data_IF_982480217460
#
_entry.id   IF_982480217460
#
_cell.length_a   1.000
_cell.length_b   1.000
_cell.length_c   1.000
_cell.angle_alpha   90.00
_cell.angle_beta   90.00
_cell.angle_gamma   90.00
#
_symmetry.space_group_name_H-M   'P 1'
#
loop_
_entity.id
_entity.type
_entity.pdbx_description
1 polymer ?
#
# COMPACT_ATOMS: atom_id res chain seq x y z
N UNK A 1 4.47 -3.67 4.74
CA UNK A 1 5.98 -3.62 4.99
C UNK A 1 6.14 -3.35 6.49
N UNK A 2 6.90 -4.06 7.46
CA UNK A 2 6.95 -3.83 8.95
C UNK A 2 8.20 -3.79 9.33
N UNK A 3 8.62 -3.13 10.74
CA UNK A 3 9.94 -3.37 10.94
C UNK A 3 10.35 -2.27 11.90
N UNK A 4 11.58 -3.19 13.16
CA UNK A 4 11.80 -2.83 14.42
C UNK A 4 13.45 -2.92 13.74
N UNK A 5 13.91 -1.92 14.61
CA UNK A 5 15.61 -1.52 14.18
C UNK A 5 15.74 -1.16 16.10
N UNK A 6 16.91 -1.48 16.22
CA UNK A 6 17.61 -0.31 17.75
C UNK A 6 17.66 0.61 17.37
N UNK A 7 17.95 1.41 18.43
CA UNK A 7 17.20 2.74 18.67
C UNK A 7 18.55 3.13 19.15
N UNK A 8 19.82 2.82 19.22
CA UNK A 8 21.29 2.85 19.78
C UNK A 8 21.99 4.47 19.42
N UNK A 9 21.75 4.82 18.09
CA UNK A 9 22.12 6.64 18.05
C UNK A 9 20.62 7.35 17.62
N UNK A 10 19.81 6.90 17.35
CA UNK A 10 18.22 7.41 16.80
C UNK A 10 18.09 7.04 15.79
N UNK A 11 19.15 7.13 14.68
CA UNK A 11 19.14 7.41 13.52
C UNK A 11 18.10 6.28 12.73
N UNK A 12 18.94 5.05 12.94
CA UNK A 12 18.24 3.78 12.84
C UNK A 12 16.92 3.36 12.18
N UNK A 13 16.07 4.06 13.13
CA UNK A 13 14.63 4.45 12.47
C UNK A 13 13.96 5.49 11.10
N UNK A 14 14.99 6.07 11.04
CA UNK A 14 15.05 7.16 10.37
C UNK A 14 15.11 6.62 8.73
N UNK A 15 16.55 5.72 8.80
CA UNK A 15 17.60 5.37 7.78
C UNK A 15 16.45 4.14 7.47
N UNK A 16 15.96 3.49 8.13
CA UNK A 16 14.87 2.16 7.63
C UNK A 16 13.55 2.90 7.31
N UNK A 17 13.54 3.91 7.43
CA UNK A 17 11.91 4.94 6.88
C UNK A 17 12.10 5.51 5.49
N UNK A 18 13.20 5.68 5.15
CA UNK A 18 13.84 5.87 3.91
C UNK A 18 13.98 4.84 2.98
N UNK A 19 14.40 4.07 3.38
CA UNK A 19 14.79 2.35 2.83
C UNK A 19 12.96 2.12 2.78
N UNK A 20 12.03 2.32 3.46
CA UNK A 20 10.64 1.76 2.51
C UNK A 20 10.08 2.22 1.91
N UNK A 21 10.42 3.99 1.86
CA UNK A 21 9.97 5.02 1.17
C UNK A 21 10.70 4.81 -0.16
N UNK A 22 11.69 4.43 -0.13
CA UNK A 22 12.43 4.15 -1.28
C UNK A 22 11.91 2.81 -2.47
N UNK A 23 11.83 1.49 -1.12
CA UNK A 23 11.10 0.38 -1.57
C UNK A 23 9.80 0.78 -2.44
N UNK A 24 8.96 1.87 -1.85
CA UNK A 24 7.36 2.11 -2.20
C UNK A 24 7.44 2.53 -4.15
N UNK A 25 9.08 3.82 -3.89
CA UNK A 25 8.67 4.46 -5.29
C UNK A 25 9.43 3.69 -6.20
N UNK A 26 9.85 3.06 -5.71
CA UNK A 26 10.85 1.73 -6.72
C UNK A 26 9.54 0.92 -7.74
N UNK A 27 8.69 0.42 -6.47
CA UNK A 27 7.88 -0.48 -6.99
C UNK A 27 6.54 0.27 -8.13
N UNK A 28 6.30 1.49 -7.77
CA UNK A 28 5.31 2.15 -8.58
C UNK A 28 5.54 2.82 -9.67
N UNK A 29 7.33 3.36 -10.13
CA UNK A 29 8.13 3.51 -11.27
C UNK A 29 8.01 2.39 -11.79
N UNK A 30 8.48 0.97 -10.95
CA UNK A 30 8.47 0.16 -12.42
C UNK A 30 7.17 -0.58 -12.47
N UNK A 31 6.10 -0.33 -12.20
CA UNK A 31 4.52 -0.24 -12.95
C UNK A 31 4.63 0.44 -13.91
N UNK A 32 5.03 1.53 -13.75
CA UNK A 32 4.44 3.17 -14.75
C UNK A 32 3.51 3.61 -14.41
N UNK A 33 3.40 3.50 -12.95
CA UNK A 33 2.38 4.85 -12.32
C UNK A 33 2.53 5.96 -11.86
N UNK A 34 1.92 7.13 -12.94
CA UNK A 34 2.22 8.29 -12.19
C UNK A 34 1.83 8.51 -10.91
N UNK A 35 2.68 9.03 -10.08
CA UNK A 35 2.44 9.52 -8.49
C UNK A 35 3.09 10.34 -8.15
N UNK A 36 2.77 10.99 -7.19
CA UNK A 36 3.07 11.82 -6.02
C UNK A 36 3.53 11.64 -4.74
N UNK A 37 4.72 12.15 -4.20
CA UNK A 37 4.95 12.05 -2.81
C UNK A 37 5.10 13.17 -2.35
N UNK A 38 3.83 12.95 -0.86
CA UNK A 38 3.61 13.72 0.02
C UNK A 38 3.94 13.81 1.66
N UNK A 39 4.71 14.69 2.25
CA UNK A 39 4.93 14.80 3.63
C UNK A 39 3.83 15.02 4.62
N UNK A 40 3.16 14.53 5.42
CA UNK A 40 2.40 14.61 5.24
C UNK A 40 2.33 15.55 6.84
N UNK A 41 1.17 16.31 6.88
CA UNK A 41 1.14 17.69 7.95
C UNK A 41 0.74 17.03 9.33
N UNK A 42 1.26 17.56 10.26
CA UNK A 42 0.82 17.19 12.04
C UNK A 42 -0.28 16.83 12.13
N UNK A 43 -1.27 17.38 11.75
CA UNK A 43 -2.83 16.95 11.82
C UNK A 43 -3.44 15.33 11.26
N UNK A 44 -2.44 14.64 10.28
CA UNK A 44 -2.40 13.57 9.74
C UNK A 44 -1.79 12.70 10.13
N UNK A 45 -0.54 13.00 11.10
CA UNK A 45 -0.03 11.56 11.42
C UNK A 45 -0.46 10.74 12.21
N UNK A 46 -1.87 10.91 12.75
CA UNK A 46 -2.37 10.35 13.71
C UNK A 46 -1.57 10.38 15.00
N UNK A 47 -1.92 8.65 16.08
CA UNK A 47 -1.57 8.87 17.55
C UNK A 47 0.54 8.57 17.02
N UNK A 48 0.45 7.89 16.56
CA UNK A 48 1.71 7.06 16.38
C UNK A 48 3.11 7.63 15.97
N UNK A 49 2.36 8.07 14.83
CA UNK A 49 3.43 8.39 13.72
C UNK A 49 4.24 9.72 14.17
N UNK A 50 5.70 9.44 14.35
CA UNK A 50 6.86 11.07 14.45
C UNK A 50 6.40 11.49 13.20
N UNK A 51 6.68 10.77 11.99
CA UNK A 51 6.35 10.98 10.92
C UNK A 51 6.00 10.18 9.77
N UNK A 52 5.17 10.64 8.62
CA UNK A 52 4.67 10.13 8.01
C UNK A 52 4.78 10.58 6.00
N UNK A 53 5.21 9.76 5.52
CA UNK A 53 4.63 9.89 3.82
C UNK A 53 3.81 9.40 3.16
N UNK A 54 2.88 10.14 2.41
CA UNK A 54 1.93 8.89 1.64
C UNK A 54 2.15 9.37 0.17
N UNK A 55 2.05 8.32 -0.43
CA UNK A 55 1.87 8.26 -2.62
C UNK A 55 0.94 8.07 -2.93
N UNK A 56 0.75 9.21 -3.56
CA UNK A 56 -0.84 8.78 -4.24
C UNK A 56 -0.63 8.60 -5.86
N UNK A 57 -1.17 7.63 -6.17
CA UNK A 57 -1.07 7.55 -7.65
C UNK A 57 -2.36 8.30 -8.57
N UNK A 58 -1.91 8.78 -9.74
CA UNK A 58 -3.01 9.24 -10.98
C UNK A 58 -3.58 8.50 -11.43
N UNK A 59 -5.05 8.79 -10.98
CA UNK A 59 -6.77 7.86 -11.60
C UNK A 59 -6.86 8.60 -12.65
N UNK A 60 -6.96 8.43 -13.96
CA UNK A 60 -7.35 9.32 -15.45
C UNK A 60 -8.57 9.18 -15.21
N UNK A 61 -9.33 7.93 -14.98
CA UNK A 61 -10.88 8.15 -14.91
C UNK A 61 -11.34 8.81 -13.92
N UNK A 62 -10.70 8.81 -12.61
CA UNK A 62 -11.09 9.75 -11.55
C UNK A 62 -11.00 11.46 -11.38
N UNK A 63 -9.46 11.66 -12.36
CA UNK A 63 -8.83 12.84 -12.51
C UNK A 63 -8.61 13.35 -11.24
N UNK A 64 -7.61 12.75 -10.64
CA UNK A 64 -7.35 13.12 -9.41
C UNK A 64 -6.30 12.29 -9.03
N UNK A 65 -5.61 12.72 -7.71
CA UNK A 65 -4.45 11.23 -6.65
C UNK A 65 -5.02 10.90 -6.14
N UNK A 66 -5.11 9.52 -6.12
CA UNK A 66 -5.17 8.40 -4.75
C UNK A 66 -4.31 8.24 -4.14
N UNK A 67 -4.22 7.92 -2.17
CA UNK A 67 -3.51 7.80 -1.81
C UNK A 67 -3.26 6.07 -1.97
N UNK A 68 -2.12 5.27 -2.81
CA UNK A 68 -2.25 3.86 -2.81
C UNK A 68 -0.86 3.45 -1.52
N UNK A 69 -0.32 4.34 -1.19
CA UNK A 69 0.87 4.14 0.01
C UNK A 69 0.74 5.33 1.25
N UNK A 70 1.00 4.69 1.99
CA UNK A 70 1.80 5.23 3.78
C UNK A 70 2.76 4.63 3.62
N UNK A 71 3.78 5.63 4.34
CA UNK A 71 5.01 4.96 5.48
C UNK A 71 5.12 5.95 6.85
N UNK A 72 5.31 4.86 8.09
CA UNK A 72 5.39 5.91 9.03
C UNK A 72 6.48 5.29 9.94
N UNK A 73 7.46 6.37 10.31
CA UNK A 73 8.29 5.90 11.69
C UNK A 73 7.46 6.31 12.82
N UNK A 74 7.35 5.41 13.71
CA UNK A 74 6.68 5.16 15.09
C UNK A 74 7.88 5.48 16.23
N UNK A 75 8.73 5.69 16.16
CA UNK A 75 9.89 5.78 17.40
C UNK A 75 9.11 4.50 18.13
N UNK A 76 9.41 4.87 19.33
CA UNK A 76 9.65 3.66 20.42
C UNK A 76 7.78 3.80 20.76
N UNK A 77 7.01 4.60 20.12
CA UNK A 77 5.31 4.42 20.68
C UNK A 77 4.75 3.35 20.69
N UNK A 78 4.76 2.50 19.90
CA UNK A 78 4.19 1.39 19.54
C UNK A 78 5.25 0.36 20.72
N UNK A 79 6.78 0.77 20.83
CA UNK A 79 7.07 -0.58 21.19
C UNK A 79 6.83 -0.26 23.08
N UNK A 80 6.49 1.06 23.17
CA UNK A 80 6.28 1.19 24.47
C UNK A 80 5.12 0.62 25.65
N UNK A 81 3.88 0.65 24.49
CA UNK A 81 2.80 0.11 24.48
C UNK A 81 2.59 -1.50 24.74
N UNK A 82 3.36 -2.19 23.40
CA UNK A 82 3.37 -3.68 23.42
C UNK A 82 4.87 -4.29 23.84
N UNK A 83 5.43 -3.60 24.94
CA UNK A 83 6.49 -4.11 25.11
C UNK A 83 7.75 -4.57 24.55
N UNK A 84 8.12 -4.16 23.03
CA UNK A 84 9.09 -4.28 22.01
C UNK A 84 10.62 -3.80 22.60
N UNK A 85 11.42 -4.57 22.97
CA UNK A 85 12.27 -4.64 23.42
C UNK A 85 13.37 -4.68 22.55
N UNK A 86 14.97 -4.76 22.56
CA UNK A 86 16.48 -5.38 22.24
C UNK A 86 17.18 -5.52 22.66
N UNK A 87 18.16 -6.07 23.20
CA UNK A 87 19.60 -6.40 23.58
C UNK A 87 20.16 -5.16 22.91
N UNK A 88 20.38 -4.23 23.56
CA UNK A 88 21.64 -3.50 23.06
C UNK A 88 23.52 -3.73 23.03
N UNK A 89 24.57 -3.43 22.81
CA UNK A 89 25.67 -4.04 22.70
C UNK A 89 26.28 -4.10 23.60
N UNK A 90 25.65 -3.13 25.04
CA UNK A 90 26.32 -2.83 26.21
C UNK A 90 25.51 -4.19 26.92
N UNK A 91 24.27 -5.05 26.82
CA UNK A 91 23.84 -5.87 27.08
C UNK A 91 22.40 -5.32 28.06
N UNK A 92 22.22 -4.09 27.61
CA UNK A 92 21.27 -3.57 28.43
C UNK A 92 19.84 -3.69 27.62
N UNK A 93 18.49 -4.02 28.15
CA UNK A 93 17.52 -4.08 27.34
C UNK A 93 17.23 -2.56 27.42
N UNK A 94 16.84 -2.38 26.31
CA UNK A 94 16.15 -1.07 25.14
C UNK A 94 15.09 -1.42 24.60
N UNK A 95 14.29 -0.57 24.64
CA UNK A 95 12.61 -0.11 23.73
C UNK A 95 13.34 -0.15 22.26
N UNK A 96 12.37 -1.15 21.26
CA UNK A 96 12.72 -1.15 20.02
C UNK A 96 12.17 0.43 19.14
N UNK A 97 12.81 1.07 18.24
CA UNK A 97 11.83 1.32 16.90
C UNK A 97 11.13 0.84 16.06
N UNK A 98 9.96 1.09 15.79
CA UNK A 98 9.05 0.39 14.75
C UNK A 98 8.57 1.81 13.60
N UNK A 99 8.87 0.69 12.00
CA UNK A 99 8.52 1.05 11.15
C UNK A 99 7.56 0.89 10.10
N UNK A 100 6.33 1.30 9.59
CA UNK A 100 5.26 0.88 8.68
C UNK A 100 5.55 1.52 7.65
N UNK A 101 5.47 0.78 6.78
CA UNK A 101 5.09 1.08 5.63
C UNK A 101 3.87 -0.21 4.24
N UNK A 102 3.41 0.37 3.68
CA UNK A 102 2.36 -0.28 2.75
C UNK A 102 3.13 -1.08 1.61
N UNK A 103 3.27 -2.14 1.38
CA UNK A 103 3.85 -2.52 -0.02
C UNK A 103 3.31 -2.18 -1.41
N UNK A 104 1.79 -2.36 -1.41
CA UNK A 104 1.31 -2.29 -2.74
C UNK A 104 -0.51 -2.56 -1.85
N UNK A 105 -1.11 -1.53 -1.86
CA UNK A 105 -3.10 -1.77 -1.38
C UNK A 105 -3.49 -1.81 -2.99
N UNK A 106 -3.74 -3.26 -3.17
CA UNK A 106 -4.89 -3.69 -4.29
C UNK A 106 -5.95 -3.06 -4.78
N UNK A 107 -6.76 -2.41 -3.75
CA UNK A 107 -8.06 -1.60 -4.39
C UNK A 107 -7.95 -0.84 -5.55
N UNK A 108 -6.70 0.43 -5.11
CA UNK A 108 -6.36 1.62 -5.22
C UNK A 108 -5.50 1.13 -6.80
N UNK A 109 -4.65 -0.02 -6.62
CA UNK A 109 -3.62 -0.09 -7.24
C UNK A 109 -4.59 -0.73 -8.60
N UNK A 110 -5.38 -1.12 -8.24
CA UNK A 110 -5.88 -1.94 -9.36
C UNK A 110 -6.97 -0.84 -10.21
N UNK A 111 -7.19 0.18 -9.77
CA UNK A 111 -7.35 1.72 -10.33
C UNK A 111 -6.74 2.20 -11.12
N UNK A 112 -5.56 2.07 -10.70
CA UNK A 112 -4.77 3.18 -11.05
C UNK A 112 -4.13 2.22 -12.32
N UNK A 113 -3.81 0.81 -12.29
CA UNK A 113 -3.55 0.23 -13.46
C UNK A 113 -4.08 0.18 -14.57
N UNK A 114 -5.57 -0.34 -14.59
CA UNK A 114 -6.68 -0.37 -15.82
C UNK A 114 -6.73 1.03 -16.07
N UNK A 115 -7.06 2.24 -15.68
CA UNK A 115 -7.00 3.83 -16.18
C UNK A 115 -5.88 4.10 -16.69
N UNK A 116 -4.90 3.54 -16.03
CA UNK A 116 -3.40 4.40 -17.09
C UNK A 116 -3.00 3.54 -18.23
N UNK A 117 -3.53 1.83 -17.84
CA UNK A 117 -2.85 1.38 -19.01
C UNK A 117 -4.41 0.70 -20.42
N UNK A 118 -5.04 1.37 -19.97
CA UNK A 118 -6.88 1.10 -20.87
C UNK A 118 -6.05 1.75 -22.64
N UNK A 119 -6.83 0.57 -23.07
CA UNK A 119 -6.60 1.20 -24.69
C UNK A 119 -8.04 1.45 -25.38
N UNK A 120 -8.19 2.23 -26.46
CA UNK A 120 -9.63 2.63 -27.17
C UNK A 120 -10.60 1.50 -27.03
N UNK A 121 -10.13 0.05 -27.17
CA UNK A 121 -10.90 -1.06 -27.95
C UNK A 121 -10.99 -1.73 -26.27
N UNK A 122 -11.45 -0.94 -25.55
CA UNK A 122 -11.50 -1.59 -23.50
C UNK A 122 -10.60 -2.64 -23.11
N UNK A 123 -9.44 -2.91 -23.74
CA UNK A 123 -8.58 -3.91 -22.87
C UNK A 123 -7.53 -3.00 -22.44
N UNK A 124 -7.08 -3.82 -21.37
CA UNK A 124 -6.13 -3.25 -20.40
C UNK A 124 -4.46 -4.19 -20.76
N UNK A 125 -3.38 -3.24 -21.34
CA UNK A 125 -2.13 -3.71 -21.63
C UNK A 125 -1.55 -3.06 -20.37
N UNK A 126 -0.55 -4.59 -19.64
CA UNK A 126 -0.12 -4.69 -18.54
C UNK A 126 1.47 -4.04 -18.69
N UNK A 127 1.70 -3.39 -17.52
CA UNK A 127 3.07 -2.77 -17.46
C UNK A 127 4.58 -4.04 -17.61
N UNK A 128 5.27 -4.36 -18.08
CA UNK A 128 6.38 -5.56 -17.91
C UNK A 128 6.98 -5.82 -17.35
N UNK A 129 6.53 -5.00 -15.49
CA UNK A 129 6.72 -5.77 -13.86
C UNK A 129 6.05 -7.06 -13.58
N UNK A 130 4.67 -6.62 -14.73
CA UNK A 130 3.28 -8.10 -14.13
C UNK A 130 3.49 -9.15 -15.47
N UNK A 131 4.02 -9.18 -15.81
CA UNK A 131 4.24 -9.85 -17.17
C UNK A 131 4.21 -11.37 -16.73
N UNK A 132 5.34 -11.44 -16.10
CA UNK A 132 5.76 -12.98 -15.37
C UNK A 132 4.51 -13.52 -14.46
N UNK A 133 3.31 -12.99 -13.93
CA UNK A 133 2.31 -12.87 -13.44
C UNK A 133 0.96 -13.73 -14.13
N UNK A 134 0.79 -13.18 -15.09
CA UNK A 134 0.03 -13.19 -16.06
C UNK A 134 0.35 -13.40 -17.69
N UNK A 135 -0.43 -14.60 -18.34
CA UNK A 135 0.14 -14.91 -19.51
C UNK A 135 0.39 -14.21 -20.96
N UNK A 136 -0.73 -13.46 -20.99
CA UNK A 136 -1.61 -12.81 -22.01
C UNK A 136 -0.65 -11.62 -21.87
N UNK A 137 -0.36 -11.35 -20.80
CA UNK A 137 -0.01 -9.40 -21.01
C UNK A 137 -1.31 -8.40 -21.39
N UNK A 138 -1.84 -8.90 -21.66
CA UNK A 138 -3.38 -7.77 -22.00
C UNK A 138 -4.70 -8.21 -21.43
N UNK A 139 -5.16 -7.43 -20.31
CA UNK A 139 -6.76 -8.01 -19.77
C UNK A 139 -7.38 -7.94 -21.07
N UNK A 140 -8.34 -8.68 -21.20
CA UNK A 140 -9.73 -8.86 -22.18
C UNK A 140 -11.04 -9.25 -22.01
N UNK A 141 -11.90 -9.27 -22.39
CA UNK A 141 -12.99 -9.90 -22.32
C UNK A 141 -13.19 -11.27 -22.21
N UNK A 142 -13.27 -11.75 -21.12
CA UNK A 142 -13.57 -12.89 -21.38
C UNK A 142 -14.86 -13.56 -22.20
N UNK A 143 -14.37 -15.06 -23.02
CA UNK A 143 -14.95 -15.45 -23.40
C UNK A 143 -16.70 -15.61 -22.41
N UNK A 144 -17.88 -15.33 -23.33
CA UNK A 144 -18.77 -15.15 -22.97
C UNK A 144 -19.41 -16.20 -22.09
N UNK A 145 -19.68 -15.99 -20.73
CA UNK A 145 -20.70 -17.19 -20.14
C UNK A 145 -21.11 -16.12 -18.94
N UNK A 146 -21.98 -15.27 -19.82
CA UNK A 146 -22.73 -14.01 -18.33
C UNK A 146 -23.70 -14.48 -17.78
N UNK A 147 -23.37 -14.64 -16.14
CA UNK A 147 -24.01 -15.14 -15.29
C UNK A 147 -25.70 -14.08 -15.05
N UNK A 148 -26.25 -15.24 -15.54
CA UNK A 148 -27.98 -14.49 -15.68
C UNK A 148 -28.35 -14.28 -14.49
N UNK A 149 -28.84 -12.72 -14.36
CA UNK A 149 -29.76 -12.38 -12.63
C UNK A 149 -30.79 -13.15 -12.94
N UNK A 150 -31.22 -13.83 -12.21
CA UNK A 150 -32.71 -14.87 -12.16
C UNK A 150 -33.13 -14.00 -11.20
N UNK A 151 -33.89 -13.03 -11.27
CA UNK A 151 -34.72 -12.00 -10.40
C UNK A 151 -35.56 -12.91 -9.69
N UNK A 152 -36.31 -14.03 -9.51
CA UNK A 152 -37.44 -14.88 -9.06
C UNK A 152 -36.69 -15.60 -8.15
N UNK A 153 -35.24 -16.02 -7.78
CA UNK A 153 -34.79 -16.09 -6.74
C UNK A 153 -34.23 -15.12 -5.11
N UNK A 154 -35.29 -14.45 -5.60
CA UNK A 154 -35.09 -13.16 -4.22
C UNK A 154 -35.28 -14.22 -2.94
N UNK A 155 -34.14 -14.38 -1.96
CA UNK A 155 -34.03 -15.11 -0.68
C UNK A 155 -35.42 -14.11 0.23
N UNK A 156 -36.49 -14.89 0.11
CA UNK A 156 -37.88 -14.33 1.44
C UNK A 156 -37.55 -14.74 2.07
N UNK A 157 -36.38 -14.71 2.92
CA UNK A 157 -35.78 -15.34 4.69
C UNK A 157 -37.08 -14.29 5.25
N UNK A 158 -38.31 -15.68 5.91
CA UNK A 158 -39.33 -15.69 6.73
C UNK A 158 -38.45 -15.74 8.37
N UNK A 159 -37.97 -14.39 8.96
CA UNK A 159 -37.18 -14.98 9.93
C UNK A 159 -38.36 -15.39 10.79
N UNK A 160 -38.27 -16.45 11.21
CA UNK A 160 -39.29 -17.39 12.39
C UNK A 160 -38.80 -16.53 13.34
N UNK A 161 -39.49 -16.28 13.71
CA UNK A 161 -39.59 -15.71 15.40
C UNK A 161 -39.61 -16.52 16.80
#
# INVERSE_FOLDING_TARGET
>A
MFGVTAADSGEESHQLYNEMTHIQKHLFSNLGIHFQILDMPLHDLGAPAYCKTDMEAWMPGRKMYGEVSSASNCTDYQARRLNITYTSQDGLQRLAHTVNGTACAVPRMVIALCETFQTPEGTVTLPPALHPFLPNHTITSPPLCRMTWIKDKAYHGTIVK
#
